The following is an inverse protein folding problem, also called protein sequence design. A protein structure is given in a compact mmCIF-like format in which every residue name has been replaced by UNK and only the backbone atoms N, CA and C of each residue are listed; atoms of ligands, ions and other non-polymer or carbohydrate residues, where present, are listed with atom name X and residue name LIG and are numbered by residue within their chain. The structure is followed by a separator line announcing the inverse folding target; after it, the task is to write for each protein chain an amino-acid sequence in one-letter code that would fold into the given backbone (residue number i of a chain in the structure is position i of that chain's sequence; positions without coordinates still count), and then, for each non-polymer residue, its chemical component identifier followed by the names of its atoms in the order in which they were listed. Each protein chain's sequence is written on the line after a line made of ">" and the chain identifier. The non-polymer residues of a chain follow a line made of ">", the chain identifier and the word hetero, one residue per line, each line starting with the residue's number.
data_IF_406153726621
#
_entry.id   IF_406153726621
#
_cell.length_a   1.000
_cell.length_b   1.000
_cell.length_c   1.000
_cell.angle_alpha   90.00
_cell.angle_beta   90.00
_cell.angle_gamma   90.00
#
_symmetry.space_group_name_H-M   'P 1'
#
loop_
_entity.id
_entity.type
_entity.pdbx_description
1 polymer ?
#
# COMPACT_ATOMS: atom_id res chain seq x y z
N UNK A 1 -28.22 6.31 -1.25
CA UNK A 1 -29.25 7.39 -2.24
C UNK A 1 -28.37 7.80 -3.30
N UNK A 2 -28.69 6.94 -4.57
CA UNK A 2 -27.83 7.16 -5.64
C UNK A 2 -28.56 7.86 -6.86
N UNK A 3 -27.11 8.81 -7.31
CA UNK A 3 -27.59 9.36 -8.82
C UNK A 3 -26.63 9.23 -9.36
N UNK A 4 -27.05 8.16 -10.09
CA UNK A 4 -26.86 8.24 -11.45
C UNK A 4 -26.58 9.83 -12.63
N UNK A 5 -25.96 10.48 -13.41
CA UNK A 5 -26.22 11.13 -14.34
C UNK A 5 -26.01 10.75 -15.72
N UNK A 6 -25.97 11.00 -16.65
CA UNK A 6 -25.48 10.41 -18.09
C UNK A 6 -24.77 11.63 -18.91
N UNK A 7 -23.96 10.85 -19.81
CA UNK A 7 -23.93 11.60 -21.13
C UNK A 7 -22.31 12.39 -21.37
N UNK A 8 -21.85 11.79 -22.48
CA UNK A 8 -20.63 12.73 -22.91
C UNK A 8 -19.42 11.59 -23.67
N UNK A 9 -20.24 10.92 -25.18
CA UNK A 9 -18.79 10.86 -25.30
C UNK A 9 -19.02 11.74 -26.76
N UNK A 10 -17.00 11.93 -27.01
CA UNK A 10 -16.60 12.67 -27.56
C UNK A 10 -15.34 11.72 -27.75
N UNK A 11 -14.88 11.28 -28.97
CA UNK A 11 -13.99 10.88 -29.67
C UNK A 11 -13.27 11.65 -30.38
N UNK A 12 -12.05 12.27 -30.07
CA UNK A 12 -11.03 12.43 -31.15
C UNK A 12 -9.27 12.08 -31.07
N UNK A 13 -8.87 12.13 -31.70
CA UNK A 13 -7.81 11.37 -32.39
C UNK A 13 -6.79 11.94 -32.61
N UNK A 14 -5.43 12.04 -32.17
CA UNK A 14 -4.27 12.63 -32.51
C UNK A 14 -3.39 13.84 -31.89
N UNK A 15 -2.72 13.84 -31.84
CA UNK A 15 -1.18 14.60 -31.60
C UNK A 15 -1.27 15.52 -30.99
N UNK A 16 0.32 15.67 -29.90
CA UNK A 16 0.78 16.75 -29.05
C UNK A 16 0.59 17.92 -29.20
N UNK A 17 0.66 18.37 -27.97
CA UNK A 17 1.39 19.59 -27.63
C UNK A 17 1.59 20.14 -25.93
N UNK A 18 2.35 20.15 -25.69
CA UNK A 18 2.71 21.13 -24.00
C UNK A 18 1.45 21.49 -23.60
N UNK A 19 1.04 21.09 -22.43
CA UNK A 19 0.14 21.82 -21.34
C UNK A 19 0.73 21.65 -19.80
N UNK A 20 1.01 23.17 -19.46
CA UNK A 20 0.85 23.70 -18.35
C UNK A 20 1.01 22.41 -17.33
N UNK A 21 2.27 22.68 -16.19
CA UNK A 21 2.63 22.44 -15.37
C UNK A 21 2.04 22.92 -14.38
N UNK A 22 0.29 22.55 -13.77
CA UNK A 22 -0.79 23.09 -13.21
C UNK A 22 0.31 22.16 -11.65
N UNK A 23 1.05 22.74 -11.03
CA UNK A 23 0.99 22.44 -9.67
C UNK A 23 0.27 22.44 -8.88
N UNK A 24 -0.78 21.71 -8.75
CA UNK A 24 -1.91 21.33 -8.02
C UNK A 24 -1.23 20.72 -7.22
N UNK A 25 -1.33 21.90 -6.12
CA UNK A 25 -1.20 21.88 -4.44
C UNK A 25 -2.03 21.56 -3.94
N UNK A 26 -2.67 20.19 -4.22
CA UNK A 26 -4.21 19.52 -3.73
C UNK A 26 -3.45 18.61 -2.88
N UNK A 27 -3.45 17.86 -1.91
CA UNK A 27 -2.83 16.71 -1.81
C UNK A 27 -1.58 15.87 -2.04
N UNK A 28 -0.77 16.15 -1.36
CA UNK A 28 0.39 14.79 -1.21
C UNK A 28 -0.65 14.27 0.45
N UNK A 29 -1.66 13.50 -0.44
CA UNK A 29 -2.48 12.43 -0.14
C UNK A 29 -1.55 11.43 0.58
N UNK A 30 -1.43 11.27 2.07
CA UNK A 30 -1.13 10.42 2.94
C UNK A 30 -1.21 9.19 2.07
N UNK A 31 -0.03 8.80 2.10
CA UNK A 31 0.26 7.64 1.88
C UNK A 31 0.47 6.83 2.61
N UNK A 32 -0.72 6.59 3.36
CA UNK A 32 -0.95 5.75 4.11
C UNK A 32 -0.81 4.39 3.34
N UNK A 33 -0.44 4.22 4.22
CA UNK A 33 -0.44 2.29 3.76
C UNK A 33 -1.74 1.60 3.38
N UNK A 34 -2.93 1.61 2.39
CA UNK A 34 -4.08 0.69 2.81
C UNK A 34 -4.72 0.83 4.01
N UNK A 35 -4.72 1.45 4.19
CA UNK A 35 -5.41 1.92 6.38
C UNK A 35 -6.30 0.94 6.16
N UNK A 36 -6.18 -0.30 6.93
CA UNK A 36 -7.69 -0.90 7.23
C UNK A 36 -8.07 -0.47 8.39
N UNK A 37 -9.30 -0.19 7.68
CA UNK A 37 -10.18 0.40 8.47
C UNK A 37 -10.70 0.01 9.71
N UNK A 38 -10.41 -1.40 9.82
CA UNK A 38 -10.53 -2.17 11.10
C UNK A 38 -9.64 -2.29 12.01
N UNK A 39 -8.53 -2.02 11.44
CA UNK A 39 -7.44 -1.45 12.72
C UNK A 39 -7.83 -0.03 13.06
N UNK A 40 -7.89 1.29 12.09
CA UNK A 40 -7.68 2.76 12.67
C UNK A 40 -9.25 2.38 13.68
N UNK A 41 -10.96 2.17 13.18
CA UNK A 41 -12.25 1.65 14.17
C UNK A 41 -11.99 0.64 14.67
N UNK A 42 -11.27 -0.50 15.76
CA UNK A 42 -10.74 -1.16 16.22
C UNK A 42 -9.81 -0.33 17.07
N UNK A 43 -8.81 0.31 17.16
CA UNK A 43 -8.03 0.98 17.62
C UNK A 43 -8.77 2.46 18.39
N UNK A 44 -9.47 3.29 17.77
CA UNK A 44 -10.16 4.12 18.37
C UNK A 44 -11.08 3.81 19.21
N UNK A 45 -11.99 2.59 19.20
CA UNK A 45 -12.90 1.61 20.31
C UNK A 45 -11.76 1.55 21.07
N UNK A 46 -10.73 0.91 21.13
CA UNK A 46 -10.32 0.47 22.16
C UNK A 46 -9.66 1.40 22.97
N UNK A 47 -8.96 2.81 22.91
CA UNK A 47 -8.70 3.97 22.76
C UNK A 47 -9.96 4.78 23.94
N UNK A 48 -10.67 4.49 23.52
CA UNK A 48 -12.28 4.91 23.76
C UNK A 48 -12.69 4.25 25.46
N UNK A 49 -12.04 3.16 24.99
CA UNK A 49 -12.64 2.39 26.57
C UNK A 49 -11.16 2.51 27.10
N UNK A 50 -10.04 2.47 27.01
CA UNK A 50 -9.43 2.86 27.55
C UNK A 50 -9.26 4.05 29.01
N UNK A 51 -9.98 4.87 28.05
CA UNK A 51 -9.79 6.53 28.61
C UNK A 51 -11.08 6.10 29.93
N UNK A 52 -12.47 5.71 29.21
CA UNK A 52 -13.59 5.21 29.99
C UNK A 52 -12.73 4.61 31.27
N UNK A 53 -12.26 3.31 31.17
CA UNK A 53 -11.94 3.03 32.24
C UNK A 53 -10.75 3.20 33.27
N UNK A 54 -9.97 4.81 32.74
CA UNK A 54 -8.79 5.37 33.66
C UNK A 54 -10.35 6.30 34.55
N UNK A 55 -11.44 6.97 33.75
CA UNK A 55 -11.74 7.82 34.34
C UNK A 55 -12.87 7.09 35.26
N UNK A 56 -13.02 5.89 35.26
CA UNK A 56 -13.63 4.62 36.04
C UNK A 56 -12.91 4.41 37.70
N UNK A 57 -11.56 3.71 37.53
CA UNK A 57 -10.83 3.65 38.00
C UNK A 57 -10.18 4.86 38.95
N UNK A 58 -9.96 6.15 38.38
CA UNK A 58 -9.72 7.28 38.93
C UNK A 58 -10.71 7.76 39.64
N UNK A 59 -11.96 8.26 39.34
CA UNK A 59 -12.85 8.55 40.05
C UNK A 59 -13.78 7.77 40.98
N UNK A 60 -14.21 6.71 41.12
CA UNK A 60 -15.06 5.98 41.49
C UNK A 60 -14.61 4.58 42.72
N UNK A 61 -13.07 4.57 42.56
CA UNK A 61 -12.46 3.53 43.53
C UNK A 61 -13.31 4.22 45.21
N UNK A 62 -14.01 5.10 45.65
CA UNK A 62 -14.18 5.04 47.11
C UNK A 62 -15.74 4.15 47.28
N UNK A 63 -15.92 3.04 46.42
CA UNK A 63 -16.48 2.08 46.83
C UNK A 63 -16.34 0.76 46.22
N UNK A 64 -16.79 -0.32 46.71
CA UNK A 64 -16.02 -1.77 46.36
C UNK A 64 -16.99 -2.23 45.45
N UNK A 65 -16.79 -1.18 43.79
CA UNK A 65 -17.98 -1.54 42.96
C UNK A 65 -17.32 -2.13 41.72
N UNK A 66 -17.97 -3.32 41.60
CA UNK A 66 -17.67 -4.01 39.85
C UNK A 66 -17.55 -3.04 38.86
N UNK A 67 -16.45 -3.19 38.01
CA UNK A 67 -16.11 -2.63 36.52
C UNK A 67 -17.78 -3.03 35.93
N UNK A 68 -18.35 -1.82 35.07
CA UNK A 68 -19.63 -2.04 34.74
C UNK A 68 -19.63 -3.26 33.44
N UNK A 69 -20.74 -3.84 33.27
CA UNK A 69 -20.28 -4.52 32.22
C UNK A 69 -20.38 -4.05 30.81
N UNK A 70 -20.52 -2.73 30.44
CA UNK A 70 -20.61 -2.28 29.30
C UNK A 70 -19.13 -1.90 28.56
N UNK A 71 -17.98 -1.69 29.76
CA UNK A 71 -16.83 -1.23 29.31
C UNK A 71 -15.74 -3.03 29.24
N UNK A 72 -16.54 -3.48 29.32
CA UNK A 72 -16.27 -5.03 29.41
C UNK A 72 -16.60 -5.48 28.03
N UNK A 73 -17.46 -5.43 27.79
CA UNK A 73 -18.22 -6.08 26.11
C UNK A 73 -17.58 -4.83 24.97
N UNK A 74 -17.17 -3.62 25.13
CA UNK A 74 -16.66 -2.41 24.64
C UNK A 74 -15.24 -3.10 24.18
N UNK A 75 -14.12 -3.37 25.66
CA UNK A 75 -12.83 -3.85 25.27
C UNK A 75 -13.29 -5.58 24.40
N UNK A 76 -14.40 -6.01 24.42
CA UNK A 76 -14.15 -7.84 24.18
C UNK A 76 -14.67 -7.16 22.33
N UNK A 77 -15.22 -6.09 22.23
CA UNK A 77 -15.41 -5.94 20.60
C UNK A 77 -14.58 -4.69 19.73
N UNK A 78 -13.80 -4.42 20.79
CA UNK A 78 -12.73 -3.90 20.03
C UNK A 78 -11.45 -5.04 19.75
N UNK A 79 -11.30 -5.62 20.32
CA UNK A 79 -10.27 -6.81 20.57
C UNK A 79 -10.32 -7.74 19.39
N UNK A 80 -11.70 -8.07 18.78
CA UNK A 80 -12.49 -8.81 18.13
C UNK A 80 -12.28 -7.95 16.73
N UNK A 81 -13.12 -6.63 16.76
CA UNK A 81 -12.31 -5.53 15.25
C UNK A 81 -11.12 -5.72 15.10
N UNK A 82 -9.89 -5.99 15.87
CA UNK A 82 -8.38 -5.67 15.50
C UNK A 82 -8.26 -7.02 14.90
N UNK A 83 -8.20 -7.86 15.85
CA UNK A 83 -7.86 -9.23 14.96
C UNK A 83 -8.20 -9.61 13.41
N UNK A 84 -9.90 -9.34 13.40
CA UNK A 84 -10.00 -9.25 12.45
C UNK A 84 -9.32 -8.42 11.05
N UNK A 85 -8.79 -6.91 11.43
CA UNK A 85 -8.19 -5.63 10.79
C UNK A 85 -6.54 -6.08 10.98
N UNK A 86 -5.96 -7.13 11.97
CA UNK A 86 -4.46 -7.66 11.34
C UNK A 86 -4.63 -9.24 10.78
N UNK A 87 -5.51 -10.02 10.74
CA UNK A 87 -5.78 -10.60 9.47
C UNK A 87 -5.92 -9.98 8.01
N UNK A 88 -6.59 -8.76 7.75
CA UNK A 88 -6.54 -7.88 6.75
C UNK A 88 -5.04 -7.73 5.84
N UNK A 89 -4.69 -7.30 6.97
CA UNK A 89 -3.06 -6.50 7.01
C UNK A 89 -2.35 -7.51 6.23
N UNK A 90 -2.57 -8.46 6.42
CA UNK A 90 -1.22 -9.69 6.27
C UNK A 90 -1.97 -10.29 4.36
N UNK A 91 -2.53 -9.59 3.91
CA UNK A 91 -2.64 -10.21 2.88
C UNK A 91 -1.66 -9.65 1.63
N UNK A 92 -1.36 -10.35 0.86
CA UNK A 92 -0.56 -10.05 -0.66
C UNK A 92 -0.76 -8.68 -1.54
N UNK A 93 -0.26 -7.99 -1.35
CA UNK A 93 -0.86 -6.67 -2.56
C UNK A 93 0.31 -6.88 -3.47
N UNK A 94 -0.67 -6.72 -4.99
CA UNK A 94 -0.16 -6.58 -6.20
C UNK A 94 1.35 -5.59 -6.32
N UNK A 95 2.11 -6.17 -7.13
CA UNK A 95 3.43 -5.92 -7.24
C UNK A 95 3.53 -5.07 -8.82
N UNK A 96 4.41 -4.38 -8.57
CA UNK A 96 4.27 -3.51 -9.98
C UNK A 96 5.95 -4.23 -10.54
N UNK A 97 6.04 -4.76 -12.20
CA UNK A 97 6.95 -5.45 -12.75
C UNK A 97 8.09 -4.44 -13.02
N UNK A 98 8.99 -4.35 -12.79
CA UNK A 98 10.58 -3.01 -13.33
C UNK A 98 10.31 -3.46 -14.30
N UNK A 99 10.64 -4.47 -15.68
CA UNK A 99 11.12 -4.20 -16.99
C UNK A 99 9.68 -4.39 -18.17
N UNK A 100 8.75 -5.32 -17.16
CA UNK A 100 7.15 -4.86 -18.33
C UNK A 100 6.54 -4.05 -17.24
N UNK A 101 5.83 -3.26 -17.79
CA UNK A 101 5.24 -2.09 -16.81
C UNK A 101 3.59 -2.50 -16.46
N UNK A 102 3.94 -3.91 -15.99
CA UNK A 102 2.70 -4.93 -15.70
C UNK A 102 2.34 -5.36 -14.35
N UNK A 103 1.00 -5.19 -13.94
CA UNK A 103 0.91 -5.70 -12.44
C UNK A 103 0.92 -7.04 -12.63
N UNK A 104 1.78 -7.82 -11.55
CA UNK A 104 1.72 -8.78 -11.51
C UNK A 104 1.26 -9.21 -9.65
N UNK A 105 0.32 -10.53 -9.95
CA UNK A 105 -0.61 -10.63 -8.86
C UNK A 105 0.11 -11.90 -8.23
N UNK A 106 0.43 -12.11 -7.12
CA UNK A 106 1.25 -13.14 -6.16
C UNK A 106 0.24 -14.67 -6.49
N UNK A 107 0.77 -15.25 -6.57
CA UNK A 107 -0.33 -16.68 -6.35
C UNK A 107 -1.02 -17.13 -5.52
N UNK A 108 -0.39 -16.58 -4.54
CA UNK A 108 -1.11 -16.90 -2.62
C UNK A 108 -1.88 -15.56 -2.26
N UNK A 109 -2.52 -15.75 -1.88
CA UNK A 109 -3.30 -14.82 -1.19
C UNK A 109 -3.08 -14.03 -0.33
N UNK A 110 -1.73 -14.79 0.86
CA UNK A 110 -1.19 -14.25 2.69
C UNK A 110 0.23 -14.18 2.11
N UNK A 111 1.18 -15.63 2.39
CA UNK A 111 2.29 -15.60 2.06
C UNK A 111 2.96 -16.25 0.56
N UNK A 112 4.31 -15.50 0.86
CA UNK A 112 5.50 -16.11 -0.04
C UNK A 112 5.65 -17.67 -0.36
N UNK A 113 5.17 -18.39 -0.95
CA UNK A 113 6.20 -19.62 -0.87
C UNK A 113 7.47 -20.26 -0.39
N UNK A 114 7.06 -21.08 0.16
CA UNK A 114 8.63 -21.38 0.69
C UNK A 114 9.56 -22.29 -0.10
N UNK A 115 8.82 -22.81 -1.39
CA UNK A 115 9.86 -23.38 -2.36
C UNK A 115 10.51 -22.16 -2.79
N UNK A 116 11.74 -22.75 -2.97
CA UNK A 116 12.61 -22.04 -3.71
C UNK A 116 12.44 -21.48 -5.42
N UNK A 117 11.76 -22.56 -5.95
CA UNK A 117 12.04 -22.72 -7.65
C UNK A 117 10.70 -22.04 -7.70
N UNK A 118 9.41 -22.12 -7.07
CA UNK A 118 7.99 -21.06 -6.72
C UNK A 118 8.19 -20.02 -6.18
N UNK A 119 9.46 -19.55 -5.28
CA UNK A 119 9.32 -18.21 -4.72
C UNK A 119 10.14 -17.23 -5.82
N UNK A 120 11.14 -18.35 -6.28
CA UNK A 120 12.09 -17.36 -7.28
C UNK A 120 11.26 -17.33 -9.00
N UNK A 121 10.59 -18.13 -9.59
CA UNK A 121 9.46 -18.14 -10.27
C UNK A 121 8.44 -16.72 -10.02
N UNK A 122 7.93 -16.13 -8.86
CA UNK A 122 7.04 -15.04 -8.59
C UNK A 122 8.40 -14.06 -8.73
N UNK A 123 9.36 -13.89 -8.35
CA UNK A 123 10.14 -13.01 -8.29
C UNK A 123 10.62 -12.41 -9.72
N UNK A 124 10.87 -12.93 -10.35
CA UNK A 124 11.17 -13.26 -12.05
C UNK A 124 10.26 -12.97 -12.83
N UNK A 125 9.01 -13.24 -12.25
CA UNK A 125 7.83 -12.53 -13.16
C UNK A 125 7.96 -10.58 -12.64
N UNK A 126 8.20 -10.42 -12.17
CA UNK A 126 8.94 -8.71 -11.81
C UNK A 126 9.68 -8.57 -12.69
N UNK A 127 10.20 -9.22 -13.56
CA UNK A 127 11.39 -8.92 -14.31
C UNK A 127 13.07 -8.54 -13.37
N UNK A 128 12.80 -9.18 -11.80
CA UNK A 128 14.24 -9.47 -11.35
C UNK A 128 14.23 -10.63 -10.74
N UNK A 129 15.70 -10.69 -11.11
CA UNK A 129 16.62 -11.93 -10.47
C UNK A 129 16.70 -11.64 -9.20
N UNK A 130 17.30 -12.36 -8.30
CA UNK A 130 17.80 -12.38 -7.21
C UNK A 130 19.20 -12.06 -7.27
N UNK A 131 20.03 -13.06 -8.48
CA UNK A 131 20.84 -12.51 -8.66
C UNK A 131 21.27 -11.46 -9.52
N UNK A 132 20.39 -10.47 -9.78
CA UNK A 132 20.94 -9.11 -10.97
C UNK A 132 22.23 -8.58 -10.37
N UNK A 133 22.69 -8.54 -8.99
CA UNK A 133 23.99 -7.81 -8.67
C UNK A 133 25.06 -8.15 -9.16
N UNK A 134 25.39 -9.82 -9.51
CA UNK A 134 26.25 -10.65 -9.87
C UNK A 134 26.24 -10.81 -11.33
N UNK A 135 24.66 -10.86 -12.17
CA UNK A 135 24.79 -10.79 -13.73
C UNK A 135 24.80 -9.02 -13.79
N UNK A 136 24.80 -8.00 -13.20
CA UNK A 136 24.81 -6.94 -14.04
C UNK A 136 26.34 -6.31 -13.25
N UNK A 137 27.00 -6.66 -12.20
CA UNK A 137 28.57 -6.71 -11.95
C UNK A 137 28.31 -5.22 -12.03
N UNK A 138 27.64 -4.22 -10.77
CA UNK A 138 27.54 -3.02 -10.90
C UNK A 138 28.86 -2.09 -10.58
N UNK A 139 29.71 -2.18 -10.25
CA UNK A 139 31.22 -2.31 -10.60
C UNK A 139 31.89 -1.59 -11.15
N UNK A 140 31.97 -2.72 -12.15
CA UNK A 140 32.48 -2.84 -14.00
C UNK A 140 31.99 -2.20 -14.64
N UNK A 141 30.63 -0.96 -14.72
CA UNK A 141 30.00 -0.31 -15.47
C UNK A 141 31.16 0.69 -15.67
N UNK A 142 31.13 1.07 -17.70
CA UNK A 142 31.57 1.53 -18.15
C UNK A 142 30.85 3.39 -18.12
N UNK A 143 31.26 4.01 -17.64
CA UNK A 143 30.42 5.01 -17.21
C UNK A 143 30.69 6.16 -18.41
N UNK A 144 31.69 5.81 -19.70
CA UNK A 144 31.80 7.04 -20.62
C UNK A 144 30.88 6.24 -21.45
N UNK A 145 30.75 4.70 -21.62
CA UNK A 145 30.26 4.38 -23.05
C UNK A 145 28.66 4.40 -22.71
N UNK A 146 28.25 4.29 -21.19
CA UNK A 146 26.96 4.52 -21.03
C UNK A 146 26.37 6.30 -21.33
N UNK A 147 27.57 7.28 -21.04
CA UNK A 147 26.89 8.33 -21.33
C UNK A 147 27.27 8.87 -22.81
N UNK A 148 27.76 7.84 -23.70
CA UNK A 148 27.56 7.97 -24.66
C UNK A 148 26.36 7.11 -25.27
N UNK A 149 25.44 6.30 -24.92
CA UNK A 149 24.43 5.39 -25.53
C UNK A 149 23.54 6.38 -25.21
N UNK A 150 23.15 7.06 -23.71
CA UNK A 150 22.50 8.46 -23.26
C UNK A 150 22.52 9.09 -24.11
N UNK A 151 23.32 9.51 -25.11
CA UNK A 151 23.09 11.05 -25.75
C UNK A 151 22.80 10.36 -26.89
N UNK A 152 23.16 9.67 -27.67
CA UNK A 152 22.95 8.53 -28.90
C UNK A 152 20.91 8.66 -28.56
N UNK A 153 21.15 8.28 -27.62
CA UNK A 153 19.60 7.96 -27.55
C UNK A 153 18.68 9.09 -27.21
N UNK A 154 18.78 10.32 -26.87
CA UNK A 154 18.35 11.65 -26.73
C UNK A 154 18.49 11.89 -28.30
N UNK A 155 19.71 12.34 -28.94
CA UNK A 155 19.52 12.82 -30.00
C UNK A 155 18.77 12.03 -31.04
N UNK A 156 18.16 10.35 -31.24
CA UNK A 156 17.36 9.86 -31.84
C UNK A 156 15.33 10.33 -31.45
N UNK A 157 15.41 11.14 -30.06
CA UNK A 157 13.95 11.27 -29.86
C UNK A 157 13.81 12.57 -30.32
N UNK A 158 14.60 13.74 -30.75
CA UNK A 158 15.01 15.33 -30.74
C UNK A 158 14.76 15.12 -32.40
N UNK A 159 14.86 13.90 -33.49
CA UNK A 159 15.18 13.96 -34.94
C UNK A 159 13.55 13.36 -35.48
#
# INVERSE_FOLDING_TARGET
>A
MVCFSLSGGCKTRGTGAFSNYQISLTASALEAPAMNLFLIVGGLILLHCGYSSHEYHTVLKTKNSFIPSEIIIEVLIGIVIINLGALRAIQNRYRFGITHDDVVWPPLTFLLPINLSEANAVINLLGVTEHEELDTRRDFIDVKQKRKEYAEWVAKQEA
#
